data_IF_217802409416
#
_entry.id   IF_217802409416
#
_cell.length_a   1.000
_cell.length_b   1.000
_cell.length_c   1.000
_cell.angle_alpha   90.00
_cell.angle_beta   90.00
_cell.angle_gamma   90.00
#
_symmetry.space_group_name_H-M   'P 1'
#
loop_
_entity.id
_entity.type
_entity.pdbx_description
1 polymer ?
#
# COMPACT_ATOMS: atom_id res chain seq x y z
N UNK A 1 13.97 -0.72 -1.75
CA UNK A 1 12.84 -1.04 -1.27
C UNK A 1 13.00 -0.69 0.11
N UNK A 2 11.66 -0.30 0.55
CA UNK A 2 11.83 0.34 1.48
C UNK A 2 13.40 0.92 2.60
N UNK A 3 13.84 2.13 1.91
CA UNK A 3 14.88 2.99 2.35
C UNK A 3 14.48 3.69 3.38
N UNK A 4 15.60 3.15 4.49
CA UNK A 4 15.17 3.99 5.66
C UNK A 4 14.83 6.09 5.07
N UNK A 5 14.12 6.42 5.73
CA UNK A 5 13.74 8.41 5.63
C UNK A 5 13.63 8.44 7.25
N UNK A 6 13.27 9.58 7.73
CA UNK A 6 12.80 10.55 8.16
C UNK A 6 12.16 10.01 9.35
N UNK A 7 11.31 9.09 8.52
CA UNK A 7 10.15 7.89 9.40
C UNK A 7 9.54 7.25 8.79
N UNK A 8 8.44 6.39 9.21
CA UNK A 8 8.08 5.22 8.65
C UNK A 8 6.83 5.90 7.50
N UNK A 9 6.22 7.20 7.88
CA UNK A 9 5.33 7.30 6.99
C UNK A 9 6.47 7.74 5.76
N UNK A 10 7.01 8.57 5.34
CA UNK A 10 8.11 9.22 4.61
C UNK A 10 8.82 7.93 3.79
N UNK A 11 9.08 6.84 4.64
CA UNK A 11 9.75 5.50 3.88
C UNK A 11 8.05 4.51 2.98
N UNK A 12 7.19 5.07 3.40
CA UNK A 12 5.77 4.37 2.58
C UNK A 12 5.37 5.22 1.68
N UNK A 13 5.87 6.83 1.98
CA UNK A 13 5.28 7.71 0.67
C UNK A 13 6.51 7.20 -0.52
N UNK A 14 7.10 7.20 -0.34
CA UNK A 14 8.52 7.02 -1.38
C UNK A 14 8.17 5.66 -2.05
N UNK A 15 8.41 4.68 -1.35
CA UNK A 15 7.67 3.73 -2.14
C UNK A 15 6.47 3.08 -2.61
N UNK A 16 5.26 3.83 -2.01
CA UNK A 16 4.66 3.52 -2.96
C UNK A 16 4.21 4.47 -3.82
N UNK A 17 4.91 6.09 -4.07
CA UNK A 17 5.27 6.75 -4.70
C UNK A 17 5.95 5.79 -6.54
N UNK A 18 6.88 5.10 -6.04
CA UNK A 18 8.18 4.17 -7.01
C UNK A 18 6.98 3.16 -7.48
N UNK A 19 6.18 2.58 -6.60
CA UNK A 19 4.91 1.48 -7.22
C UNK A 19 4.13 2.42 -8.48
N UNK A 20 3.70 3.83 -7.93
CA UNK A 20 2.76 4.01 -9.00
C UNK A 20 3.53 4.48 -10.43
N UNK A 21 4.39 5.13 -10.20
CA UNK A 21 5.28 4.75 -11.72
C UNK A 21 5.95 3.97 -12.45
N UNK A 22 5.74 2.84 -11.43
CA UNK A 22 6.18 1.28 -12.43
C UNK A 22 4.76 1.02 -12.88
N UNK A 23 3.79 1.15 -12.31
CA UNK A 23 2.22 0.94 -12.59
C UNK A 23 1.67 1.64 -13.75
N UNK A 24 2.14 3.11 -14.09
CA UNK A 24 1.76 3.70 -14.99
C UNK A 24 2.54 3.46 -16.15
N UNK A 25 3.36 2.60 -16.66
CA UNK A 25 3.61 2.06 -17.87
C UNK A 25 3.42 0.81 -18.31
N UNK A 26 3.98 0.03 -19.36
CA UNK A 26 3.41 -1.40 -19.85
C UNK A 26 3.13 -2.48 -18.82
N UNK A 27 4.51 -2.23 -17.72
CA UNK A 27 4.38 -3.44 -16.57
C UNK A 27 2.90 -3.18 -16.19
N UNK A 28 2.51 -1.95 -15.62
CA UNK A 28 1.52 -2.25 -15.06
C UNK A 28 0.19 -2.61 -16.04
N UNK A 29 0.07 -2.32 -16.82
CA UNK A 29 -1.11 -2.80 -17.77
C UNK A 29 -0.98 -4.58 -17.78
N UNK A 30 0.29 -5.14 -18.07
CA UNK A 30 0.31 -6.91 -17.90
C UNK A 30 0.08 -7.26 -16.59
N UNK A 31 0.59 -6.29 -15.57
CA UNK A 31 0.49 -6.77 -14.23
C UNK A 31 -1.07 -6.81 -13.72
N UNK A 32 -1.88 -5.41 -14.59
CA UNK A 32 -3.73 -5.45 -14.12
C UNK A 32 -4.55 -6.90 -14.90
N UNK A 33 -3.67 -7.10 -15.75
CA UNK A 33 -4.53 -8.38 -16.83
C UNK A 33 -4.64 -9.53 -16.06
N UNK A 34 -2.70 -9.62 -15.67
CA UNK A 34 -2.83 -10.60 -14.88
C UNK A 34 -3.63 -11.11 -14.01
N UNK A 35 -3.56 -10.24 -12.57
CA UNK A 35 -3.98 -10.39 -11.89
C UNK A 35 -5.84 -10.02 -12.22
N UNK A 36 -6.17 -10.06 -13.11
CA UNK A 36 -7.33 -10.40 -13.89
C UNK A 36 -7.69 -11.56 -14.30
N UNK A 37 -7.14 -12.41 -15.25
CA UNK A 37 -7.03 -13.58 -15.17
C UNK A 37 -6.59 -14.83 -14.31
N UNK A 38 -6.44 -14.33 -12.88
CA UNK A 38 -6.15 -14.96 -12.01
C UNK A 38 -7.32 -15.33 -10.94
N UNK A 39 -8.35 -14.12 -10.92
CA UNK A 39 -9.67 -14.44 -10.74
C UNK A 39 -10.45 -15.63 -10.84
N UNK A 40 -10.11 -16.53 -12.03
CA UNK A 40 -10.40 -17.65 -12.82
C UNK A 40 -9.77 -18.52 -12.92
N UNK A 41 -8.63 -18.17 -12.40
CA UNK A 41 -7.22 -19.76 -12.36
C UNK A 41 -6.17 -19.98 -11.15
N UNK A 42 -7.19 -20.68 -10.33
CA UNK A 42 -6.50 -20.98 -9.49
C UNK A 42 -4.83 -21.28 -9.51
N UNK A 43 -4.32 -22.27 -10.32
CA UNK A 43 -3.42 -22.07 -10.87
C UNK A 43 -2.54 -21.02 -10.87
N UNK A 44 -2.61 -20.04 -11.31
CA UNK A 44 -2.19 -18.61 -11.70
C UNK A 44 -2.15 -17.93 -10.55
N UNK A 45 -3.42 -17.79 -9.94
CA UNK A 45 -3.94 -17.18 -8.44
C UNK A 45 -2.60 -17.59 -7.73
N UNK A 46 -2.38 -18.88 -7.36
CA UNK A 46 -0.95 -18.98 -6.79
C UNK A 46 0.42 -18.72 -7.40
N UNK A 47 0.46 -18.74 -8.62
CA UNK A 47 1.71 -17.93 -9.34
C UNK A 47 1.77 -16.71 -8.98
N UNK A 48 0.63 -16.19 -9.14
CA UNK A 48 0.75 -14.11 -8.84
C UNK A 48 1.17 -13.87 -7.65
N UNK A 49 0.24 -14.64 -6.64
CA UNK A 49 0.71 -14.36 -4.88
C UNK A 49 1.90 -15.06 -4.45
N UNK A 50 2.26 -15.74 -4.99
CA UNK A 50 3.96 -16.29 -4.35
C UNK A 50 4.89 -15.72 -4.97
N UNK A 51 4.68 -15.71 -6.53
CA UNK A 51 5.81 -14.94 -7.27
C UNK A 51 6.12 -13.61 -7.06
N UNK A 52 4.37 -12.85 -6.65
CA UNK A 52 4.66 -11.57 -6.55
C UNK A 52 4.50 -10.75 -5.51
N UNK A 53 2.72 -11.27 -4.84
CA UNK A 53 2.60 -10.36 -3.78
C UNK A 53 3.21 -11.23 -2.12
N UNK A 54 3.29 -12.05 -1.66
CA UNK A 54 3.91 -12.75 -0.66
C UNK A 54 5.47 -12.30 -0.23
N UNK A 55 5.89 -12.32 -1.15
CA UNK A 55 7.08 -11.41 -1.06
C UNK A 55 7.18 -10.10 -0.70
N UNK A 56 6.10 -9.13 -1.38
CA UNK A 56 6.29 -7.61 -0.98
C UNK A 56 5.89 -7.79 -0.02
N UNK A 57 4.45 -8.43 0.16
CA UNK A 57 3.83 -8.13 1.88
C UNK A 57 4.98 -8.73 2.92
N UNK A 58 5.75 -9.44 2.95
CA UNK A 58 6.70 -10.67 3.87
C UNK A 58 7.73 -8.90 4.10
N UNK A 59 8.36 -8.14 2.87
CA UNK A 59 8.80 -6.99 3.00
C UNK A 59 8.63 -5.95 3.60
N UNK A 60 7.30 -5.51 3.58
CA UNK A 60 6.23 -4.32 3.89
C UNK A 60 6.35 -4.90 5.57
N UNK A 61 6.10 -6.01 5.82
CA UNK A 61 5.59 -6.43 7.35
C UNK A 61 6.74 -6.67 8.33
N UNK A 62 8.15 -6.66 8.02
CA UNK A 62 9.44 -6.69 8.17
C UNK A 62 9.76 -4.98 8.96
N UNK A 63 9.41 -4.40 7.94
CA UNK A 63 9.38 -3.15 7.73
C UNK A 63 8.39 -2.35 9.03
N UNK A 64 7.41 -2.59 8.88
CA UNK A 64 6.21 -2.37 9.69
C UNK A 64 6.60 -2.73 11.06
N UNK A 65 7.09 -3.98 11.62
CA UNK A 65 7.51 -4.41 13.08
C UNK A 65 8.68 -4.00 13.92
N UNK A 66 9.56 -3.24 12.67
CA UNK A 66 10.96 -2.66 12.68
C UNK A 66 10.62 -0.71 12.89
N UNK A 67 9.40 -0.53 12.62
CA UNK A 67 8.72 0.79 12.77
C UNK A 67 8.19 0.79 14.37
N UNK A 68 7.16 -0.13 14.62
CA UNK A 68 7.07 -0.31 15.63
C UNK A 68 7.86 -0.86 16.98
N UNK A 69 9.07 -1.39 16.73
CA UNK A 69 10.04 -1.73 17.72
C UNK A 69 10.79 -0.37 17.67
N UNK A 70 10.23 1.03 16.82
CA UNK A 70 11.14 2.17 17.01
C UNK A 70 10.22 2.73 17.75
N UNK A 71 9.12 2.84 17.64
CA UNK A 71 7.91 3.56 18.51
C UNK A 71 7.15 4.68 17.47
N UNK A 72 7.41 4.35 16.11
CA UNK A 72 7.30 4.92 15.31
C UNK A 72 5.59 4.52 14.93
N UNK A 73 5.03 3.25 14.88
CA UNK A 73 4.02 3.40 15.16
C UNK A 73 3.31 2.39 16.22
N UNK A 74 2.08 2.61 16.44
CA UNK A 74 1.09 1.70 17.81
C UNK A 74 1.81 0.48 17.79
N UNK A 75 2.06 -0.16 18.96
CA UNK A 75 2.39 -1.89 19.29
C UNK A 75 1.02 -2.45 18.81
N UNK A 76 -0.05 -1.78 18.88
CA UNK A 76 -1.65 -2.87 18.32
C UNK A 76 -1.69 -2.41 16.92
N UNK A 77 -0.94 -1.94 15.74
CA UNK A 77 -0.85 -1.69 14.51
C UNK A 77 -1.18 -3.16 13.98
N UNK A 78 -1.89 -3.41 13.18
CA UNK A 78 -2.01 -4.26 12.08
C UNK A 78 -1.01 -4.51 10.79
N UNK A 79 -0.24 -5.00 10.88
CA UNK A 79 0.54 -4.94 9.37
C UNK A 79 -0.20 -5.10 8.07
N UNK A 80 -1.19 -6.50 8.23
CA UNK A 80 -2.10 -6.79 7.02
C UNK A 80 -3.18 -5.55 6.42
N UNK A 81 -3.57 -4.83 7.39
CA UNK A 81 -4.45 -3.93 7.96
C UNK A 81 -3.79 -2.56 6.67
N UNK A 82 -2.59 -2.79 7.26
CA UNK A 82 -1.74 -1.14 7.32
C UNK A 82 -1.34 -0.95 5.79
N UNK A 83 -1.04 -2.50 5.04
CA UNK A 83 -0.79 -3.27 3.58
C UNK A 83 -1.50 -2.42 3.08
N UNK A 84 -2.89 -3.38 2.96
CA UNK A 84 -4.34 -3.61 2.22
C UNK A 84 -4.79 -2.04 2.31
N UNK A 85 -4.61 -1.39 3.06
CA UNK A 85 -4.95 0.53 3.22
C UNK A 85 -4.56 1.14 2.00
N UNK A 86 -3.23 0.90 2.12
CA UNK A 86 -1.99 1.19 1.02
C UNK A 86 -2.09 1.24 -0.30
N UNK A 87 -1.71 -0.21 0.00
CA UNK A 87 -1.63 -0.52 -1.54
C UNK A 87 -3.07 -1.31 -2.16
N UNK A 88 -4.12 -1.71 -1.78
CA UNK A 88 -5.15 -1.80 -2.06
C UNK A 88 -6.13 -0.63 -2.88
N UNK A 89 -5.92 0.66 -1.80
CA UNK A 89 -6.00 1.88 -3.21
C UNK A 89 -5.56 2.00 -4.26
N UNK A 90 -3.76 1.43 -4.52
CA UNK A 90 -3.52 1.78 -5.11
C UNK A 90 -4.11 0.38 -6.74
N UNK A 91 -4.01 -0.83 -6.57
CA UNK A 91 -4.77 -1.34 -7.09
C UNK A 91 -6.41 -1.85 -7.11
N UNK A 92 -6.63 -0.77 -6.83
CA UNK A 92 -8.36 -0.42 -7.10
C UNK A 92 -8.68 0.79 -8.28
N UNK A 93 -7.37 1.71 -8.43
CA UNK A 93 -7.44 2.07 -9.76
C UNK A 93 -6.21 1.60 -10.83
N UNK A 94 -5.77 0.92 -10.21
CA UNK A 94 -4.83 0.00 -11.44
C UNK A 94 -6.25 -0.82 -12.02
N UNK A 95 -7.09 -1.79 -11.66
CA UNK A 95 -7.66 -2.49 -12.02
C UNK A 95 -9.05 -2.02 -12.58
N UNK A 96 -9.49 -0.70 -11.95
CA UNK A 96 -10.68 -0.07 -12.23
C UNK A 96 -10.13 1.60 -12.75
N UNK A 97 -9.55 1.67 -14.19
CA UNK A 97 -8.92 3.17 -14.36
C UNK A 97 -9.54 3.94 -14.50
N UNK A 98 -10.53 4.52 -13.37
CA UNK A 98 -11.42 5.53 -13.60
C UNK A 98 -10.93 6.73 -13.02
N UNK A 99 -9.30 6.71 -12.55
CA UNK A 99 -8.47 7.87 -12.48
C UNK A 99 -7.34 7.29 -12.63
N UNK A 100 -6.54 8.85 -12.65
CA UNK A 100 -4.82 8.39 -13.04
C UNK A 100 -4.44 7.84 -11.31
N UNK A 101 -3.13 7.10 -11.16
CA UNK A 101 -2.36 6.65 -10.54
C UNK A 101 -1.58 8.06 -10.54
N UNK A 102 -1.23 8.76 -9.38
CA UNK A 102 -0.55 10.13 -9.45
C UNK A 102 0.16 9.98 -8.02
N UNK A 103 1.35 10.87 -7.98
CA UNK A 103 1.97 10.75 -6.77
C UNK A 103 1.17 11.80 -5.59
N UNK A 104 0.58 13.15 -5.76
CA UNK A 104 -0.49 13.68 -5.36
C UNK A 104 -1.58 12.63 -4.42
N UNK A 105 -2.03 11.97 -5.35
CA UNK A 105 -2.95 10.79 -5.03
C UNK A 105 -2.33 9.98 -3.97
N UNK A 106 -1.20 9.49 -4.11
CA UNK A 106 -0.18 8.46 -3.09
C UNK A 106 -0.24 9.29 -2.20
N UNK A 107 0.04 10.74 -2.14
CA UNK A 107 0.16 11.68 -0.91
C UNK A 107 -1.17 12.05 0.02
N UNK A 108 -2.13 11.88 -0.52
CA UNK A 108 -3.40 12.03 -0.07
C UNK A 108 -3.78 10.43 0.58
N UNK A 109 -3.39 9.59 -0.37
CA UNK A 109 -3.62 8.16 0.79
C UNK A 109 -3.28 7.71 1.82
N UNK A 110 -1.91 7.99 1.78
CA UNK A 110 -0.84 7.88 3.08
C UNK A 110 -1.43 8.64 4.04
N UNK A 111 -1.41 10.10 3.70
CA UNK A 111 -1.99 11.24 4.88
C UNK A 111 -3.05 10.26 5.39
N UNK A 112 -4.25 10.15 4.57
CA UNK A 112 -5.86 9.67 5.38
C UNK A 112 -4.96 7.96 6.24
N UNK A 113 -4.57 7.55 5.85
CA UNK A 113 -4.02 6.23 6.40
C UNK A 113 -3.62 6.38 8.11
N UNK A 114 -2.45 7.40 7.42
CA UNK A 114 -1.33 7.76 8.88
C UNK A 114 -2.51 8.42 9.89
N UNK A 115 -3.08 9.39 9.28
CA UNK A 115 -3.41 10.87 10.22
C UNK A 115 -4.53 10.40 10.55
N UNK A 116 -5.78 9.45 9.41
CA UNK A 116 -7.31 9.44 9.76
C UNK A 116 -7.65 10.47 9.12
N UNK A 117 -9.01 10.39 8.54
CA UNK A 117 -9.83 11.60 8.49
C UNK A 117 -10.88 12.21 8.92
N UNK A 118 -10.83 11.85 10.42
CA UNK A 118 -11.65 12.27 11.34
C UNK A 118 -11.32 14.08 11.71
N UNK A 119 -12.51 14.97 11.35
CA UNK A 119 -12.34 16.23 11.81
C UNK A 119 -12.53 16.34 13.45
N UNK A 120 -11.72 17.61 13.63
CA UNK A 120 -10.95 17.76 15.04
C UNK A 120 -12.39 18.14 16.33
N UNK A 121 -13.19 18.33 15.51
CA UNK A 121 -14.51 18.56 16.66
C UNK A 121 -15.09 16.71 16.70
N UNK A 122 -14.94 15.91 16.23
CA UNK A 122 -15.42 14.26 16.64
C UNK A 122 -14.08 13.69 17.52
N UNK A 123 -13.33 14.33 17.07
CA UNK A 123 -11.59 14.27 18.17
C UNK A 123 -11.43 13.66 19.76
N UNK A 124 -12.20 15.39 19.91
CA UNK A 124 -12.65 16.05 21.15
C UNK A 124 -13.85 15.21 21.91
N UNK A 125 -14.70 14.61 21.00
CA UNK A 125 -16.26 14.08 21.73
C UNK A 125 -15.55 12.51 22.06
N UNK A 126 -14.50 11.78 21.60
CA UNK A 126 -13.91 10.52 22.15
C UNK A 126 -13.11 10.56 23.33
N UNK A 127 -12.82 11.33 23.45
CA UNK A 127 -11.43 11.74 25.16
C UNK A 127 -12.43 11.57 26.22
#
# INVERSE_FOLDING_TARGET
>A
FFEPRENVVESFRAVMKFAVQAFNGRFGKIFGGLIGRAQTDPQLLEAVWSGWFAQRRNIAHEFIREAISNGELRPDTDGDILIDALYGAIYYRLLLPYAPLTDDYIDTVVDYVFNGVIGENLKKSRK
#
